data_IF_976871520096
#
_entry.id   IF_976871520096
#
_cell.length_a   1.000
_cell.length_b   1.000
_cell.length_c   1.000
_cell.angle_alpha   90.00
_cell.angle_beta   90.00
_cell.angle_gamma   90.00
#
_symmetry.space_group_name_H-M   'P 1'
#
loop_
_entity.id
_entity.type
_entity.pdbx_description
1 polymer ?
#
# COMPACT_ATOMS: atom_id res chain seq x y z
N UNK A 1 25.55 -8.03 14.88
CA UNK A 1 26.26 -8.93 13.82
C UNK A 1 26.58 -8.06 12.76
N UNK A 2 27.73 -7.80 12.15
CA UNK A 2 28.47 -6.76 11.09
C UNK A 2 27.58 -7.53 9.43
N UNK A 3 26.66 -6.35 9.51
CA UNK A 3 25.84 -6.92 8.26
C UNK A 3 26.20 -7.55 6.79
N UNK A 4 28.06 -6.90 6.58
CA UNK A 4 28.74 -7.31 5.38
C UNK A 4 28.83 -8.79 5.50
N UNK A 5 28.75 -9.21 6.51
CA UNK A 5 29.49 -10.84 6.95
C UNK A 5 28.12 -11.46 6.47
N UNK A 6 26.51 -11.44 6.82
CA UNK A 6 25.65 -12.28 6.59
C UNK A 6 25.43 -12.08 5.40
N UNK A 7 25.29 -11.06 4.66
CA UNK A 7 24.98 -10.77 3.10
C UNK A 7 25.86 -11.88 2.11
N UNK A 8 27.44 -11.99 2.35
CA UNK A 8 28.29 -12.86 1.68
C UNK A 8 27.76 -14.20 2.18
N UNK A 9 27.13 -14.76 3.07
CA UNK A 9 27.15 -15.56 3.77
C UNK A 9 25.69 -16.41 2.90
N UNK A 10 24.56 -15.44 2.76
CA UNK A 10 23.50 -15.51 1.81
C UNK A 10 23.27 -15.53 0.83
N UNK A 11 24.49 -14.75 -0.09
CA UNK A 11 25.07 -15.13 -1.28
C UNK A 11 25.51 -17.03 -1.94
N UNK A 12 25.98 -17.36 -0.96
CA UNK A 12 26.39 -18.48 -1.13
C UNK A 12 25.70 -20.52 -1.13
N UNK A 13 24.36 -18.77 -0.55
CA UNK A 13 23.04 -20.02 -0.02
C UNK A 13 22.21 -20.45 -1.12
N UNK A 14 22.34 -22.10 -1.69
CA UNK A 14 21.43 -22.20 -2.86
C UNK A 14 19.55 -21.86 -2.69
N UNK A 15 19.14 -21.37 -3.30
CA UNK A 15 17.34 -21.07 -3.27
C UNK A 15 16.71 -22.00 -2.50
N UNK A 16 17.24 -23.18 -2.55
CA UNK A 16 16.13 -24.14 -2.10
C UNK A 16 16.58 -24.16 -0.60
N UNK A 17 18.29 -24.08 -0.09
CA UNK A 17 18.55 -23.72 1.46
C UNK A 17 17.51 -22.37 1.93
N UNK A 18 17.87 -21.33 1.29
CA UNK A 18 17.08 -20.25 1.11
C UNK A 18 15.52 -20.43 1.72
N UNK A 19 14.86 -20.90 0.55
CA UNK A 19 13.55 -21.14 0.93
C UNK A 19 13.30 -22.29 2.09
N UNK A 20 14.21 -23.00 2.41
CA UNK A 20 13.86 -24.02 3.67
C UNK A 20 14.00 -23.17 4.82
N UNK A 21 14.99 -22.24 4.94
CA UNK A 21 15.31 -20.84 6.12
C UNK A 21 14.60 -20.24 6.05
N UNK A 22 14.03 -19.68 4.90
CA UNK A 22 12.83 -18.91 5.39
C UNK A 22 11.45 -19.24 6.09
N UNK A 23 10.85 -20.58 5.66
CA UNK A 23 10.06 -21.62 5.65
C UNK A 23 10.35 -21.55 7.48
N UNK A 24 11.43 -22.07 8.00
CA UNK A 24 11.69 -22.59 8.95
C UNK A 24 11.84 -21.19 10.25
N UNK A 25 12.48 -20.19 10.11
CA UNK A 25 12.01 -18.36 10.14
C UNK A 25 10.40 -18.13 10.63
N UNK A 26 10.03 -18.46 8.90
CA UNK A 26 8.43 -17.77 9.14
C UNK A 26 7.46 -18.45 10.42
N UNK A 27 8.19 -19.97 10.69
CA UNK A 27 7.13 -20.69 12.11
C UNK A 27 7.42 -19.88 13.01
N UNK A 28 8.14 -19.32 13.66
CA UNK A 28 8.39 -18.37 14.66
C UNK A 28 8.42 -17.27 15.09
N UNK A 29 7.97 -16.31 13.66
CA UNK A 29 7.70 -14.79 13.91
C UNK A 29 6.31 -14.91 12.93
N UNK A 30 5.09 -14.77 13.44
CA UNK A 30 3.80 -14.18 12.40
C UNK A 30 3.96 -12.98 11.68
N UNK A 31 4.73 -11.95 11.99
CA UNK A 31 4.87 -10.61 11.41
C UNK A 31 5.53 -10.98 10.49
N UNK A 32 6.83 -11.40 10.69
CA UNK A 32 7.74 -11.93 9.67
C UNK A 32 7.12 -12.61 8.21
N UNK A 33 6.29 -13.70 8.91
CA UNK A 33 5.83 -15.04 7.19
C UNK A 33 4.89 -13.50 6.86
N UNK A 34 4.04 -12.84 7.43
CA UNK A 34 2.84 -11.77 6.43
C UNK A 34 3.54 -11.18 5.37
N UNK A 35 4.95 -10.65 6.46
CA UNK A 35 5.81 -9.54 5.12
C UNK A 35 6.27 -10.40 4.04
N UNK A 36 6.56 -11.88 4.25
CA UNK A 36 6.98 -12.31 3.23
C UNK A 36 6.12 -12.51 2.17
N UNK A 37 4.63 -12.94 2.33
CA UNK A 37 3.85 -13.04 1.64
C UNK A 37 3.13 -12.20 1.05
N UNK A 38 3.47 -10.56 1.93
CA UNK A 38 3.29 -9.31 1.19
C UNK A 38 4.45 -8.90 0.01
N UNK A 39 5.72 -9.22 0.04
CA UNK A 39 6.69 -8.96 -0.58
C UNK A 39 6.86 -9.78 -1.86
N UNK A 40 6.53 -11.09 -1.68
CA UNK A 40 6.33 -12.54 -2.71
C UNK A 40 5.72 -13.04 -3.75
N UNK A 41 4.00 -12.79 -3.03
CA UNK A 41 2.82 -12.86 -3.84
C UNK A 41 2.44 -11.88 -4.54
N UNK A 42 2.43 -11.81 -5.84
CA UNK A 42 1.62 -10.93 -6.82
C UNK A 42 -0.09 -10.77 -6.10
N UNK A 43 -0.21 -9.96 -5.47
CA UNK A 43 -1.68 -9.30 -5.13
C UNK A 43 -2.36 -8.59 -6.11
N UNK A 44 -3.50 -8.86 -6.40
CA UNK A 44 -4.17 -7.34 -6.70
C UNK A 44 -4.82 -6.69 -5.60
N UNK A 45 -5.82 -5.81 -6.53
CA UNK A 45 -5.92 -4.60 -5.24
C UNK A 45 -7.00 -5.30 -4.05
N UNK A 46 -7.93 -5.75 -4.61
CA UNK A 46 -8.78 -6.46 -3.62
C UNK A 46 -8.08 -7.52 -2.54
N UNK A 47 -7.55 -8.50 -2.96
CA UNK A 47 -6.53 -9.13 -2.68
C UNK A 47 -5.78 -8.75 -1.14
N UNK A 48 -5.36 -7.75 -1.81
CA UNK A 48 -4.29 -6.80 -0.47
C UNK A 48 -5.09 -5.98 0.42
N UNK A 49 -6.21 -5.72 0.05
CA UNK A 49 -7.09 -5.09 0.59
C UNK A 49 -8.21 -6.38 2.12
N UNK A 50 -8.52 -7.01 1.46
CA UNK A 50 -8.97 -8.37 2.41
C UNK A 50 -8.06 -9.15 3.27
N UNK A 51 -6.34 -8.95 2.36
CA UNK A 51 -5.44 -9.36 3.06
C UNK A 51 -4.81 -8.42 4.54
N UNK A 52 -4.71 -7.35 3.93
CA UNK A 52 -4.53 -6.49 5.23
C UNK A 52 -5.50 -6.43 6.40
N UNK A 53 -6.74 -6.68 5.83
CA UNK A 53 -8.20 -6.10 6.75
C UNK A 53 -8.04 -7.56 7.60
N UNK A 54 -8.37 -8.80 7.34
CA UNK A 54 -7.61 -9.51 7.81
C UNK A 54 -6.47 -9.28 9.06
N UNK A 55 -5.34 -9.70 8.29
CA UNK A 55 -4.44 -8.87 9.28
C UNK A 55 -4.79 -7.77 10.24
N UNK A 56 -5.17 -6.57 10.28
CA UNK A 56 -5.59 -6.09 11.22
C UNK A 56 -6.64 -6.27 12.25
N UNK A 57 -7.49 -7.38 11.56
CA UNK A 57 -8.67 -7.84 12.88
C UNK A 57 -7.70 -9.21 13.98
N UNK A 58 -6.81 -10.26 13.12
CA UNK A 58 -5.98 -10.76 13.51
C UNK A 58 -5.34 -9.92 15.15
N UNK A 59 -3.93 -9.00 14.31
CA UNK A 59 -3.63 -8.20 15.22
C UNK A 59 -3.94 -7.44 16.13
N UNK A 60 -5.34 -6.68 15.95
CA UNK A 60 -6.33 -6.02 16.95
C UNK A 60 -6.48 -7.57 18.56
N UNK A 61 -6.71 -8.63 17.84
CA UNK A 61 -6.89 -9.94 19.50
C UNK A 61 -8.14 -9.14 19.83
N UNK A 62 -9.27 -8.70 19.32
CA UNK A 62 -10.32 -8.28 20.31
C UNK A 62 -10.41 -7.03 20.92
N UNK A 63 -9.35 -5.97 20.66
CA UNK A 63 -8.56 -4.84 21.81
C UNK A 63 -9.35 -3.71 20.63
N UNK A 64 -10.09 -2.75 21.79
CA UNK A 64 -10.65 -1.78 20.81
C UNK A 64 -9.85 -0.25 20.67
N UNK A 65 -8.31 -0.46 21.37
CA UNK A 65 -7.43 0.62 21.07
C UNK A 65 -6.38 -0.25 20.96
N UNK A 66 -6.03 0.18 19.73
CA UNK A 66 -4.68 -0.34 18.82
C UNK A 66 -3.22 0.10 19.64
N UNK A 67 -2.80 -1.12 20.29
CA UNK A 67 -1.27 -0.38 20.71
C UNK A 67 -0.07 -0.11 19.63
N UNK A 68 1.04 0.32 20.24
CA UNK A 68 1.98 0.83 19.69
C UNK A 68 2.34 -0.36 18.73
N UNK A 69 2.38 -1.52 19.72
CA UNK A 69 3.16 -2.67 19.16
C UNK A 69 2.06 -3.35 17.75
N UNK A 70 1.00 -3.12 17.80
CA UNK A 70 0.06 -3.27 16.75
C UNK A 70 0.34 -2.44 15.32
N UNK A 71 0.53 -1.03 15.70
CA UNK A 71 1.17 -0.13 15.20
C UNK A 71 2.41 -0.68 14.09
N UNK A 72 3.14 -0.98 14.84
CA UNK A 72 4.86 -1.59 14.51
C UNK A 72 4.82 -2.56 13.84
N UNK A 73 3.80 -3.59 14.18
CA UNK A 73 3.75 -4.77 13.66
C UNK A 73 2.88 -4.61 12.08
N UNK A 74 1.88 -3.69 11.93
CA UNK A 74 1.09 -3.45 10.66
C UNK A 74 2.63 -2.40 9.72
N UNK A 75 2.96 -1.81 10.38
CA UNK A 75 3.67 -1.03 9.56
C UNK A 75 4.83 -1.67 8.87
N UNK A 76 5.77 -2.79 9.27
CA UNK A 76 5.83 -3.47 8.98
C UNK A 76 5.84 -4.80 7.65
N UNK A 77 4.24 -4.72 7.87
CA UNK A 77 3.46 -5.77 6.58
C UNK A 77 3.66 -4.65 5.51
N UNK A 78 3.00 -3.24 5.86
CA UNK A 78 2.67 -2.32 4.39
C UNK A 78 3.74 -2.25 3.95
N UNK A 79 5.16 -2.21 4.89
CA UNK A 79 6.65 -1.81 4.22
C UNK A 79 6.36 -2.93 2.86
N UNK A 80 6.74 -3.93 3.11
CA UNK A 80 6.67 -4.73 2.21
C UNK A 80 5.96 -5.11 0.99
N UNK A 81 4.65 -4.06 1.06
CA UNK A 81 3.95 -3.96 0.21
C UNK A 81 4.56 -2.69 -0.69
N UNK A 82 4.32 -1.47 0.55
CA UNK A 82 4.93 -0.38 -0.55
C UNK A 82 6.37 -0.68 -1.42
N UNK A 83 7.56 -1.28 -0.96
CA UNK A 83 8.88 -2.05 -1.68
C UNK A 83 8.10 -2.66 -2.78
N UNK A 84 7.03 -3.30 -2.99
CA UNK A 84 6.37 -4.49 -3.94
C UNK A 84 5.79 -3.23 -5.06
N UNK A 85 5.80 -2.36 -4.68
CA UNK A 85 5.14 -1.09 -5.37
C UNK A 85 6.10 -0.32 -6.21
N UNK A 86 7.36 -0.19 -5.78
CA UNK A 86 8.45 0.59 -6.02
C UNK A 86 8.67 -0.69 -7.05
N UNK A 87 8.82 -2.17 -7.09
CA UNK A 87 9.32 -2.62 -8.13
C UNK A 87 8.20 -2.71 -9.24
N UNK A 88 6.88 -2.42 -8.91
CA UNK A 88 5.77 -2.36 -9.86
C UNK A 88 5.92 -0.92 -10.96
N UNK A 89 6.66 -0.15 -9.95
CA UNK A 89 6.61 1.14 -11.01
C UNK A 89 8.12 1.18 -11.93
N UNK A 90 8.77 0.68 -11.37
CA UNK A 90 10.11 0.46 -11.75
C UNK A 90 9.89 -0.13 -13.23
N UNK A 91 8.75 -1.25 -13.36
CA UNK A 91 8.59 -2.26 -14.55
C UNK A 91 7.45 -1.33 -14.81
N UNK A 92 6.80 -0.25 -15.06
CA UNK A 92 6.15 0.54 -15.69
C UNK A 92 4.15 -0.06 -15.32
N UNK A 93 4.31 -0.76 -14.02
CA UNK A 93 2.84 -1.47 -14.01
C UNK A 93 2.04 -0.45 -13.17
N UNK A 94 1.95 0.56 -13.55
CA UNK A 94 0.95 1.66 -12.44
C UNK A 94 -0.56 1.39 -12.16
N UNK A 95 -0.72 0.43 -12.62
CA UNK A 95 -2.01 -0.05 -11.91
C UNK A 95 -2.26 -0.63 -11.06
N UNK A 96 -1.09 -1.69 -11.32
CA UNK A 96 -1.38 -2.95 -9.71
C UNK A 96 -0.57 -2.17 -8.70
N UNK A 97 0.71 -1.08 -8.70
CA UNK A 97 1.02 -0.43 -7.93
C UNK A 97 -0.01 0.57 -7.25
N UNK A 98 -0.73 1.18 -7.63
CA UNK A 98 -1.69 2.33 -7.45
C UNK A 98 -2.42 1.76 -6.60
N UNK A 99 -3.36 0.49 -7.38
CA UNK A 99 -4.21 -0.53 -6.41
C UNK A 99 -3.44 -0.89 -5.20
N UNK A 100 -2.67 -1.09 -4.29
CA UNK A 100 -1.59 -1.62 -3.41
C UNK A 100 -1.75 -0.56 -2.66
N UNK A 101 -1.33 0.91 -3.03
CA UNK A 101 -1.52 2.14 -2.16
C UNK A 101 -2.72 2.43 -1.62
N UNK A 102 -3.67 2.05 -2.83
CA UNK A 102 -5.04 2.69 -2.45
C UNK A 102 -5.65 1.55 -1.23
N UNK A 103 -5.37 0.46 -1.28
CA UNK A 103 -5.65 -0.85 -0.39
C UNK A 103 -5.25 -0.45 0.83
N UNK A 104 -3.92 -0.20 1.12
CA UNK A 104 -2.92 0.40 2.17
C UNK A 104 -3.83 1.78 2.91
N UNK A 105 -3.65 2.42 1.67
CA UNK A 105 -4.77 3.89 2.37
C UNK A 105 -6.18 3.21 3.10
N UNK A 106 -6.68 2.31 2.81
CA UNK A 106 -8.14 2.25 2.66
C UNK A 106 -8.24 1.31 3.98
N UNK A 107 -7.39 0.89 4.21
CA UNK A 107 -7.34 -0.29 5.67
C UNK A 107 -6.85 0.65 6.77
N UNK A 108 -5.71 1.40 6.51
CA UNK A 108 -5.07 2.35 7.53
C UNK A 108 -5.75 3.61 7.79
N UNK A 109 -6.22 3.86 6.91
CA UNK A 109 -6.74 5.47 7.74
C UNK A 109 -7.84 5.68 8.32
N UNK A 110 -8.73 4.35 8.33
CA UNK A 110 -9.54 4.20 9.11
C UNK A 110 -9.47 4.05 10.96
N UNK A 111 -8.18 3.32 10.94
CA UNK A 111 -7.65 3.14 11.85
C UNK A 111 -7.05 4.32 13.01
N UNK A 112 -6.84 5.22 12.50
CA UNK A 112 -6.20 6.91 13.34
C UNK A 112 -6.74 6.51 14.18
N UNK A 113 -8.14 6.81 14.57
CA UNK A 113 -8.95 7.31 15.92
C UNK A 113 -8.96 6.10 16.93
N UNK A 114 -8.32 5.26 16.64
CA UNK A 114 -8.39 3.96 17.16
C UNK A 114 -7.12 3.60 18.06
N UNK A 115 -6.31 4.17 17.85
CA UNK A 115 -4.95 4.31 18.57
C UNK A 115 -4.61 4.68 19.80
N UNK A 116 -3.33 4.03 20.38
CA UNK A 116 -3.17 4.49 21.59
C UNK A 116 -2.30 6.14 21.80
N UNK A 117 -1.96 6.18 20.92
CA UNK A 117 -1.09 8.01 20.48
C UNK A 117 -1.42 8.41 19.43
N UNK A 118 -1.08 9.59 19.18
CA UNK A 118 -1.31 10.27 18.02
C UNK A 118 -1.77 9.52 16.75
N UNK A 119 -1.47 8.29 16.61
CA UNK A 119 -1.13 7.55 15.57
C UNK A 119 -0.07 7.84 14.12
N UNK A 120 0.95 8.52 14.89
CA UNK A 120 2.25 9.08 13.95
C UNK A 120 2.99 7.76 12.81
N UNK A 121 2.66 6.45 13.36
CA UNK A 121 3.28 5.17 12.44
C UNK A 121 2.07 5.22 11.59
N UNK A 122 0.98 4.91 11.99
CA UNK A 122 -0.61 4.71 11.20
C UNK A 122 -0.38 5.72 9.74
N UNK A 123 -0.07 7.36 10.28
CA UNK A 123 0.18 8.49 9.53
C UNK A 123 1.09 8.51 9.06
N UNK A 124 2.03 7.69 9.02
CA UNK A 124 3.27 7.75 8.41
C UNK A 124 3.37 6.70 7.07
N UNK A 125 2.47 5.29 7.32
CA UNK A 125 2.58 4.29 6.22
C UNK A 125 1.07 5.44 5.09
N UNK A 126 0.06 6.20 5.58
CA UNK A 126 -0.73 6.76 4.90
C UNK A 126 0.33 7.51 3.89
N UNK A 127 0.90 8.48 4.55
CA UNK A 127 1.77 9.55 3.67
C UNK A 127 2.81 9.25 3.13
N UNK A 128 3.27 7.83 3.20
CA UNK A 128 4.16 7.31 1.82
C UNK A 128 2.95 6.56 1.52
N UNK A 129 1.92 6.27 1.52
CA UNK A 129 1.23 5.68 0.23
C UNK A 129 1.17 6.56 -0.58
N UNK A 130 0.52 7.76 0.07
CA UNK A 130 0.48 9.09 -0.88
C UNK A 130 1.80 9.33 -1.74
N UNK A 131 2.59 9.76 -0.97
CA UNK A 131 3.77 9.82 -1.66
C UNK A 131 4.18 9.25 -3.05
N UNK A 132 4.03 7.74 -2.93
CA UNK A 132 4.46 6.92 -4.06
C UNK A 132 3.03 7.28 -5.17
N UNK A 133 1.85 7.15 -5.07
CA UNK A 133 0.75 7.86 -5.79
C UNK A 133 0.86 8.90 -6.65
N UNK A 134 1.60 10.03 -5.82
CA UNK A 134 2.25 11.32 -6.34
C UNK A 134 3.49 11.19 -7.78
N UNK A 135 3.85 9.49 -7.43
CA UNK A 135 5.07 8.94 -8.59
C UNK A 135 4.68 9.06 -9.27
N UNK A 136 3.67 8.09 -9.73
CA UNK A 136 2.82 7.84 -11.25
C UNK A 136 2.84 8.15 -12.60
N UNK A 137 2.46 9.73 -12.19
CA UNK A 137 2.74 10.25 -13.36
C UNK A 137 3.83 10.17 -14.17
N UNK A 138 4.89 9.94 -14.07
CA UNK A 138 6.60 9.56 -14.03
C UNK A 138 6.77 8.76 -14.46
N UNK A 139 5.90 7.37 -14.98
CA UNK A 139 6.11 6.40 -15.06
C UNK A 139 5.17 5.60 -16.06
N UNK A 140 4.26 6.45 -16.16
CA UNK A 140 3.14 6.16 -17.84
C UNK A 140 2.93 7.64 -18.26
N UNK A 141 2.20 7.47 -19.49
CA UNK A 141 1.46 8.67 -20.01
C UNK A 141 0.57 7.94 -20.54
N UNK A 142 -0.30 7.04 -20.47
CA UNK A 142 -1.47 6.51 -20.98
C UNK A 142 -2.70 7.43 -20.22
N UNK A 143 -3.42 8.08 -20.91
CA UNK A 143 -4.42 8.56 -20.62
C UNK A 143 -5.29 7.46 -19.93
N UNK A 144 -5.65 6.46 -20.17
CA UNK A 144 -6.38 5.40 -19.81
C UNK A 144 -6.29 4.97 -18.49
N UNK A 145 -5.31 4.68 -18.42
CA UNK A 145 -4.46 4.50 -17.16
C UNK A 145 -4.83 5.33 -16.15
N UNK A 146 -4.34 6.98 -16.70
CA UNK A 146 -4.70 8.08 -15.80
C UNK A 146 -6.38 8.11 -15.06
N UNK A 147 -7.46 7.66 -16.54
CA UNK A 147 -8.57 7.54 -15.74
C UNK A 147 -9.26 6.52 -15.22
N UNK A 148 -8.97 5.53 -15.53
CA UNK A 148 -9.26 4.06 -14.33
C UNK A 148 -8.67 4.07 -13.11
N UNK A 149 -7.61 5.17 -12.24
CA UNK A 149 -6.90 5.41 -11.69
C UNK A 149 -7.75 6.30 -11.04
N UNK A 150 -7.96 7.37 -11.42
CA UNK A 150 -8.94 8.74 -10.80
C UNK A 150 -10.27 8.14 -10.43
N UNK A 151 -11.03 7.16 -11.34
CA UNK A 151 -12.40 6.58 -10.65
C UNK A 151 -11.94 5.90 -9.47
N UNK A 152 -10.86 5.12 -10.05
CA UNK A 152 -10.88 3.80 -8.37
C UNK A 152 -10.32 4.70 -7.25
N UNK A 153 -9.06 5.93 -7.56
CA UNK A 153 -9.13 6.87 -6.11
C UNK A 153 -10.58 7.08 -5.80
N UNK A 154 -11.33 7.72 -6.34
CA UNK A 154 -12.65 8.38 -6.09
C UNK A 154 -13.34 7.20 -5.66
N UNK A 155 -13.21 6.39 -5.99
CA UNK A 155 -14.17 5.01 -5.32
C UNK A 155 -13.88 4.81 -3.86
N UNK A 156 -12.61 4.58 -3.71
CA UNK A 156 -11.72 4.03 -2.61
C UNK A 156 -11.89 5.12 -1.80
N UNK A 157 -11.84 6.35 -1.46
CA UNK A 157 -11.93 7.57 -0.98
C UNK A 157 -13.83 7.32 -0.44
N UNK A 158 -14.62 6.99 -1.52
CA UNK A 158 -15.82 7.16 -0.81
C UNK A 158 -15.91 5.90 -0.07
N UNK A 159 -15.64 5.04 -0.29
CA UNK A 159 -15.68 4.00 0.79
C UNK A 159 -14.89 4.03 2.16
N UNK A 160 -14.39 4.57 2.07
CA UNK A 160 -14.06 5.43 3.76
C UNK A 160 -15.10 6.36 4.41
N UNK A 161 -15.53 5.86 5.66
CA UNK A 161 -16.73 6.61 6.44
C UNK A 161 -16.46 8.21 6.27
N UNK A 162 -16.85 9.40 6.26
CA UNK A 162 -16.52 10.75 6.29
C UNK A 162 -16.13 10.95 7.69
N UNK A 163 -16.40 10.28 8.70
CA UNK A 163 -15.69 10.48 10.27
C UNK A 163 -14.77 9.94 10.19
N UNK A 164 -14.10 8.66 9.26
CA UNK A 164 -12.36 8.56 9.37
C UNK A 164 -11.88 8.89 8.62
N UNK A 165 -12.47 9.31 7.56
CA UNK A 165 -11.52 10.48 6.50
C UNK A 165 -10.27 11.69 6.94
N UNK A 166 -9.53 10.95 7.12
CA UNK A 166 -8.39 12.03 8.05
C UNK A 166 -7.64 13.14 6.48
N UNK A 167 -7.63 12.20 5.79
CA UNK A 167 -6.45 13.01 4.54
C UNK A 167 -7.53 13.37 3.45
N UNK A 168 -8.62 14.05 3.50
CA UNK A 168 -9.49 14.35 2.40
C UNK A 168 -8.73 15.03 1.42
N UNK A 169 -7.91 16.26 2.18
CA UNK A 169 -6.97 17.24 0.77
C UNK A 169 -6.11 16.12 0.48
N UNK A 170 -5.41 15.08 0.44
CA UNK A 170 -4.61 14.22 -0.05
C UNK A 170 -5.44 13.33 -1.31
N UNK A 171 -6.66 12.75 -0.81
CA UNK A 171 -7.56 12.61 -1.91
C UNK A 171 -7.68 13.24 -2.59
N UNK A 172 -8.10 14.15 -2.60
CA UNK A 172 -8.43 15.45 -3.55
C UNK A 172 -7.09 15.56 -4.70
N UNK A 173 -5.75 16.05 -3.99
CA UNK A 173 -4.41 16.31 -4.60
C UNK A 173 -4.64 14.95 -5.64
N UNK A 174 -4.60 13.90 -5.43
CA UNK A 174 -4.36 12.78 -6.22
C UNK A 174 -5.37 12.15 -7.46
N UNK A 175 -6.49 12.75 -6.86
CA UNK A 175 -7.47 13.02 -8.26
C UNK A 175 -7.32 14.21 -9.27
N UNK A 176 -7.16 15.00 -8.36
CA UNK A 176 -6.89 16.19 -9.69
C UNK A 176 -5.49 16.07 -10.41
N UNK A 177 -4.01 15.46 -9.26
CA UNK A 177 -3.40 14.87 -10.66
C UNK A 177 -3.15 14.05 -11.30
N UNK A 178 -4.41 12.94 -11.56
CA UNK A 178 -4.52 11.88 -12.44
C UNK A 178 -5.40 12.30 -13.36
N UNK A 179 -6.96 13.30 -12.89
CA UNK A 179 -7.35 14.08 -13.70
C UNK A 179 -6.58 15.29 -14.74
N UNK A 180 -5.65 15.83 -14.32
CA UNK A 180 -4.40 17.09 -15.08
C UNK A 180 -3.52 15.55 -15.79
N UNK A 181 -2.78 14.87 -15.79
CA UNK A 181 -2.49 13.68 -16.11
C UNK A 181 -3.05 13.14 -17.27
N UNK A 182 -4.20 12.60 -17.22
CA UNK A 182 -5.32 12.12 -18.19
C UNK A 182 -5.43 13.28 -19.06
N UNK A 183 -5.92 14.35 -18.86
CA UNK A 183 -5.82 15.85 -19.81
C UNK A 183 -4.57 15.96 -20.63
N UNK A 184 -3.19 16.56 -20.06
CA UNK A 184 -2.22 16.24 -20.62
C UNK A 184 -1.73 15.20 -22.06
N UNK A 185 -2.36 13.92 -21.25
CA UNK A 185 -1.98 12.54 -22.55
C UNK A 185 -3.05 12.68 -23.63
N UNK A 186 -3.71 13.96 -24.01
CA UNK A 186 -4.54 14.26 -25.01
C UNK A 186 -5.96 13.45 -25.05
N UNK A 187 -6.75 13.36 -24.01
CA UNK A 187 -8.25 12.60 -24.00
C UNK A 187 -8.52 13.98 -23.05
N UNK A 188 -9.16 14.11 -23.98
CA UNK A 188 -10.19 15.61 -23.23
C UNK A 188 -11.76 15.40 -22.72
N UNK A 189 -12.52 14.10 -23.77
CA UNK A 189 -13.74 13.70 -23.52
C UNK A 189 -13.61 12.30 -22.81
N UNK A 190 -13.13 11.79 -21.54
CA UNK A 190 -13.19 10.50 -20.90
C UNK A 190 -14.65 10.78 -20.01
N UNK A 191 -15.70 9.80 -19.77
CA UNK A 191 -16.27 9.91 -19.32
C UNK A 191 -16.28 10.42 -17.45
N UNK A 192 -15.78 10.02 -16.91
CA UNK A 192 -14.75 10.15 -15.70
C UNK A 192 -14.18 11.50 -15.51
N UNK A 193 -13.94 12.43 -16.39
CA UNK A 193 -13.66 13.81 -16.30
C UNK A 193 -14.66 14.77 -16.26
N UNK A 194 -15.56 14.11 -16.82
CA UNK A 194 -16.89 15.40 -17.07
C UNK A 194 -18.20 15.29 -15.55
N UNK A 195 -17.80 14.09 -14.63
CA UNK A 195 -18.49 14.83 -13.61
C UNK A 195 -17.73 15.61 -12.39
N UNK A 196 -18.18 16.10 -11.86
CA UNK A 196 -18.00 17.40 -10.80
C UNK A 196 -17.06 18.91 -11.34
N UNK A 197 -18.62 19.10 -12.02
CA UNK A 197 -18.60 20.88 -11.79
C UNK A 197 -19.48 20.92 -11.19
#
# INVERSE_FOLDING_TARGET
>A
MDQPVFEKSIKKLSRKKLEHIILGLAQYDQVFRLQLIARTTPMMMDEVREFLTIQVEQLRQGNNILTIKFQEDLSRITDSFMEQVKDLLEKQEVKPAAGICFSVIAVVEPLIDEVEDEGDTLQQIIHYAFSLLRTIPQHTTDAHSFAILTGVAHGVRMSIPITNRHYEKAWIEIVDLFRKSCRSAGVINHPVLVEEE
#
